data_IF_620779736171
#
_entry.id   IF_620779736171
#
_cell.length_a   1.000
_cell.length_b   1.000
_cell.length_c   1.000
_cell.angle_alpha   90.00
_cell.angle_beta   90.00
_cell.angle_gamma   90.00
#
_symmetry.space_group_name_H-M   'P 1'
#
loop_
_entity.id
_entity.type
_entity.pdbx_description
1 polymer ?
#
# COMPACT_ATOMS: atom_id res chain seq x y z
N UNK A 1 -17.09 0.07 12.85
CA UNK A 1 -17.31 -1.05 11.64
C UNK A 1 -17.06 -0.67 10.39
N UNK A 2 -16.15 -1.14 10.17
CA UNK A 2 -14.98 -0.67 8.87
C UNK A 2 -15.75 -0.42 7.67
N UNK A 3 -17.17 -1.14 7.53
CA UNK A 3 -17.96 -0.53 6.15
C UNK A 3 -18.13 0.62 6.43
N UNK A 4 -18.74 1.32 7.43
CA UNK A 4 -18.97 2.46 7.75
C UNK A 4 -17.81 3.63 7.21
N UNK A 5 -16.72 3.57 7.51
CA UNK A 5 -15.66 3.98 7.23
C UNK A 5 -14.95 4.04 6.14
N UNK A 6 -15.02 3.30 5.52
CA UNK A 6 -14.64 3.23 4.05
C UNK A 6 -15.77 2.34 3.27
N UNK A 7 -16.40 3.29 2.42
CA UNK A 7 -17.81 2.93 1.48
C UNK A 7 -17.33 2.10 -0.08
N UNK A 8 -17.68 1.02 -0.22
CA UNK A 8 -16.77 0.40 -1.46
C UNK A 8 -15.74 -0.58 -1.06
N UNK A 9 -14.94 -0.83 0.35
CA UNK A 9 -14.02 -2.10 0.38
C UNK A 9 -14.51 -2.89 -0.29
N UNK A 10 -13.23 -3.91 -0.59
CA UNK A 10 -13.83 -5.27 -1.28
C UNK A 10 -13.60 -6.46 0.02
N UNK A 11 -14.79 -6.64 0.14
CA UNK A 11 -14.56 -8.54 1.04
C UNK A 11 -13.94 -9.17 0.70
N UNK A 12 -13.09 -10.03 1.72
CA UNK A 12 -11.99 -11.13 1.46
C UNK A 12 -12.37 -11.89 0.25
N UNK A 13 -13.95 -12.61 0.17
CA UNK A 13 -14.00 -13.45 -0.69
C UNK A 13 -14.23 -12.47 -2.51
N UNK A 14 -14.45 -11.19 -2.59
CA UNK A 14 -14.58 -10.70 -3.78
C UNK A 14 -12.98 -10.36 -4.04
N UNK A 15 -12.19 -10.85 -3.14
CA UNK A 15 -10.93 -10.11 -3.82
C UNK A 15 -9.81 -11.48 -4.51
N UNK A 16 -9.58 -10.51 -5.95
CA UNK A 16 -9.28 -11.27 -7.08
C UNK A 16 -7.55 -11.71 -6.68
N UNK A 17 -7.55 -13.41 -7.35
CA UNK A 17 -6.27 -14.29 -7.15
C UNK A 17 -5.56 -13.72 -7.61
N UNK A 18 -3.96 -13.60 -7.34
CA UNK A 18 -3.10 -12.72 -7.67
C UNK A 18 -3.25 -10.91 -8.00
N UNK A 19 -3.59 -10.32 -7.39
CA UNK A 19 -3.68 -9.25 -7.31
C UNK A 19 -2.93 -7.98 -6.76
N UNK A 20 -1.51 -7.96 -6.48
CA UNK A 20 -0.42 -7.53 -6.00
C UNK A 20 -0.56 -5.90 -5.80
N UNK A 21 -1.76 -5.39 -7.33
CA UNK A 21 -1.79 -3.89 -7.65
C UNK A 21 -3.16 -3.74 -6.69
N UNK A 22 -3.60 -4.45 -6.46
CA UNK A 22 -5.16 -4.30 -5.31
C UNK A 22 -4.54 -3.74 -3.95
N UNK A 23 -3.60 -4.02 -3.08
CA UNK A 23 -3.15 -3.64 -2.19
C UNK A 23 -2.45 -2.20 -1.88
N UNK A 24 -3.07 -1.23 -1.26
CA UNK A 24 -2.39 -0.35 -0.75
C UNK A 24 -1.02 -0.24 -0.54
N UNK A 25 -1.03 -1.30 1.05
CA UNK A 25 0.12 -2.13 1.41
C UNK A 25 1.17 -2.47 0.20
N UNK A 26 0.61 -3.21 -1.00
CA UNK A 26 1.97 -3.67 -1.37
C UNK A 26 2.57 -2.79 -2.88
N UNK A 27 1.80 -1.88 -3.15
CA UNK A 27 2.16 -1.12 -4.09
C UNK A 27 2.96 0.67 -3.52
N UNK A 28 2.12 0.60 -2.34
CA UNK A 28 2.70 2.16 -1.88
C UNK A 28 3.71 1.97 -0.40
N UNK A 29 3.01 1.28 0.24
CA UNK A 29 3.88 1.08 1.57
C UNK A 29 5.17 0.10 1.75
N UNK A 30 4.86 -0.95 1.34
CA UNK A 30 6.07 -1.58 0.90
C UNK A 30 7.23 -0.68 0.27
N UNK A 31 7.03 -0.12 -0.77
CA UNK A 31 7.63 0.63 -1.39
C UNK A 31 8.31 1.53 -0.39
N UNK A 32 7.70 2.92 0.41
CA UNK A 32 7.70 3.51 1.02
C UNK A 32 8.78 3.23 2.52
N UNK A 33 8.77 2.20 2.84
CA UNK A 33 9.10 1.23 3.60
C UNK A 33 10.86 0.77 2.96
N UNK A 34 10.65 0.40 1.66
CA UNK A 34 11.76 0.07 1.51
C UNK A 34 13.15 1.03 0.99
N UNK A 35 12.24 2.16 0.65
CA UNK A 35 12.73 3.43 0.33
C UNK A 35 13.33 4.02 1.28
N UNK A 36 12.73 4.24 2.52
CA UNK A 36 13.26 4.64 3.89
C UNK A 36 14.11 3.73 5.00
N UNK A 37 13.77 2.64 4.60
CA UNK A 37 14.79 1.77 5.84
C UNK A 37 16.34 1.60 5.13
N UNK A 38 16.48 1.57 3.65
CA UNK A 38 17.73 1.43 3.35
C UNK A 38 18.15 3.08 2.46
N UNK A 39 17.38 3.91 3.33
CA UNK A 39 18.01 5.67 3.28
C UNK A 39 19.13 5.84 3.88
N UNK A 40 20.34 6.21 3.04
CA UNK A 40 21.67 6.38 3.54
C UNK A 40 22.52 5.33 4.01
N UNK A 41 22.98 4.40 5.19
CA UNK A 41 23.43 3.41 5.00
C UNK A 41 22.11 2.00 5.16
N UNK A 42 23.07 1.07 4.24
CA UNK A 42 22.19 -0.40 4.51
C UNK A 42 22.53 -1.39 6.06
N UNK A 43 21.34 -1.86 6.29
CA UNK A 43 20.94 -2.35 7.68
C UNK A 43 22.45 -3.41 7.27
N UNK A 44 23.15 -3.65 8.46
CA UNK A 44 24.38 -4.55 8.54
C UNK A 44 23.83 -5.39 9.27
N UNK A 45 22.71 -5.94 10.02
CA UNK A 45 22.58 -7.06 10.74
C UNK A 45 20.84 -7.03 10.56
N UNK A 46 19.78 -8.69 10.82
CA UNK A 46 18.83 -8.35 11.43
C UNK A 46 18.20 -7.41 12.03
N UNK A 47 18.84 -7.35 13.38
CA UNK A 47 18.37 -6.30 14.55
C UNK A 47 18.72 -4.72 14.16
N UNK A 48 19.35 -4.37 13.46
CA UNK A 48 19.46 -3.51 12.29
C UNK A 48 18.32 -3.25 11.96
N UNK A 49 17.52 -3.68 10.84
CA UNK A 49 16.70 -4.00 9.75
C UNK A 49 15.71 -3.90 10.67
N UNK A 50 15.62 -4.39 11.43
CA UNK A 50 13.92 -4.27 12.13
C UNK A 50 14.02 -3.28 12.89
N UNK A 51 14.98 -2.60 13.54
CA UNK A 51 15.40 -0.88 13.81
C UNK A 51 14.62 0.18 13.20
N UNK A 52 15.28 0.19 11.75
CA UNK A 52 14.95 0.80 10.53
C UNK A 52 13.68 0.44 10.10
N UNK A 53 12.81 -0.48 10.12
CA UNK A 53 11.40 -0.85 9.82
C UNK A 53 10.64 0.17 11.19
N UNK A 54 10.81 -0.30 12.34
CA UNK A 54 10.03 0.06 12.97
C UNK A 54 10.45 1.97 13.08
N UNK A 55 11.49 2.44 13.34
CA UNK A 55 11.31 3.72 12.88
C UNK A 55 10.97 4.21 11.59
N UNK A 56 10.84 3.88 10.71
CA UNK A 56 10.71 4.04 9.28
C UNK A 56 8.65 4.05 9.60
N UNK A 57 8.52 2.84 9.92
CA UNK A 57 6.85 3.13 10.79
C UNK A 57 6.12 4.17 11.44
N UNK A 58 6.78 4.52 12.17
CA UNK A 58 6.51 5.15 13.05
C UNK A 58 6.47 6.92 12.59
N UNK A 59 7.34 7.02 11.56
CA UNK A 59 7.64 8.00 10.79
C UNK A 59 6.57 8.48 10.08
N UNK A 60 5.84 7.18 9.38
CA UNK A 60 4.86 7.27 8.21
C UNK A 60 3.55 8.50 8.59
N UNK A 61 3.33 9.66 8.45
CA UNK A 61 2.05 10.29 8.62
C UNK A 61 0.65 9.77 8.34
N UNK A 62 0.02 9.28 9.09
CA UNK A 62 -1.44 8.61 9.08
C UNK A 62 -2.11 9.47 7.73
N UNK A 63 -2.06 10.69 7.36
CA UNK A 63 -2.79 11.65 6.45
C UNK A 63 -2.13 10.33 5.14
N UNK A 64 -0.78 10.70 4.84
CA UNK A 64 -0.42 9.87 3.95
C UNK A 64 -1.27 8.42 3.47
N UNK A 65 -1.17 7.64 4.82
CA UNK A 65 -2.02 6.06 4.52
C UNK A 65 -2.93 6.55 4.25
N UNK A 66 -3.88 7.41 4.85
CA UNK A 66 -5.29 7.80 4.49
C UNK A 66 -5.08 8.12 2.72
N UNK A 67 -4.55 8.77 2.70
CA UNK A 67 -4.73 8.95 1.37
C UNK A 67 -4.51 8.09 0.15
N UNK A 68 -3.75 6.86 0.46
CA UNK A 68 -2.91 6.16 -0.45
C UNK A 68 -4.41 4.90 -0.04
N UNK A 69 -4.98 4.89 0.86
CA UNK A 69 -6.60 4.02 0.84
C UNK A 69 -7.06 4.47 0.20
N UNK A 70 -7.63 6.52 0.02
CA UNK A 70 -8.61 6.83 -0.88
C UNK A 70 -7.99 6.55 -2.19
N UNK A 71 -6.69 6.34 -2.31
CA UNK A 71 -6.27 5.68 -4.33
C UNK A 71 -6.61 4.67 -4.51
N UNK A 72 -7.45 3.67 -3.35
CA UNK A 72 -7.73 2.55 -3.53
C UNK A 72 -8.90 2.42 -4.62
N UNK A 73 -9.06 2.00 -6.04
CA UNK A 73 -10.21 2.17 -6.57
C UNK A 73 -10.16 0.81 -6.87
N UNK A 74 -11.22 -0.16 -6.09
CA UNK A 74 -11.01 -1.39 -5.67
C UNK A 74 -11.91 -1.93 -7.22
N UNK A 75 -13.23 -0.87 -7.83
CA UNK A 75 -14.25 -0.64 -8.63
C UNK A 75 -13.05 -0.60 -10.28
N UNK A 76 -12.09 -0.06 -10.21
CA UNK A 76 -11.56 0.53 -11.49
C UNK A 76 -10.72 -1.00 -12.33
N UNK A 77 -10.67 -1.99 -11.27
CA UNK A 77 -10.15 -3.64 -11.25
C UNK A 77 -11.05 -4.39 -12.13
N UNK A 78 -12.61 -3.52 -11.73
CA UNK A 78 -14.10 -4.46 -11.97
C UNK A 78 -14.23 -3.71 -13.16
N UNK A 79 -14.62 -2.50 -13.20
CA UNK A 79 -14.72 -2.14 -14.85
C UNK A 79 -12.89 -1.95 -15.87
N UNK A 80 -12.52 -2.51 -15.57
CA UNK A 80 -11.28 -2.96 -16.61
C UNK A 80 -11.41 -4.64 -17.05
N UNK A 81 -12.40 -5.60 -16.43
CA UNK A 81 -12.07 -6.67 -16.40
C UNK A 81 -11.07 -7.35 -16.18
N UNK A 82 -10.53 -7.13 -15.47
CA UNK A 82 -8.88 -7.64 -14.73
C UNK A 82 -8.09 -6.98 -15.12
N UNK A 83 -7.76 -6.15 -16.37
CA UNK A 83 -6.60 -5.53 -17.51
C UNK A 83 -6.29 -4.96 -15.97
N UNK A 84 -4.73 -4.32 -16.07
CA UNK A 84 -3.59 -3.87 -15.52
C UNK A 84 -3.85 -2.30 -15.43
N UNK A 85 -4.59 -1.68 -13.92
CA UNK A 85 -4.62 -0.55 -13.85
C UNK A 85 -3.82 0.57 -12.88
N UNK A 86 -1.96 0.07 -13.93
CA UNK A 86 -1.18 0.88 -13.38
C UNK A 86 -1.29 2.43 -14.31
N UNK A 87 -1.61 2.67 -14.58
CA UNK A 87 -2.13 3.73 -15.73
C UNK A 87 -2.97 4.83 -15.37
N UNK A 88 -4.17 4.54 -13.64
CA UNK A 88 -4.49 5.46 -12.43
C UNK A 88 -3.50 5.83 -11.47
N UNK A 89 -2.75 4.89 -11.37
CA UNK A 89 -1.64 5.49 -10.13
C UNK A 89 -0.42 6.55 -10.96
N UNK A 90 -0.55 6.65 -11.75
CA UNK A 90 0.82 7.72 -12.86
C UNK A 90 0.40 9.21 -12.75
N UNK A 91 -0.39 9.44 -11.89
CA UNK A 91 -0.78 11.04 -11.89
C UNK A 91 -0.08 11.83 -10.51
N UNK A 92 0.71 11.22 -10.14
CA UNK A 92 1.30 11.82 -8.86
C UNK A 92 2.90 12.59 -9.38
#
# INVERSE_FOLDING_TARGET
MLEAEAPGFMKLQEWPASSPNLAPCDYRLWHWLNTRVYQGEDPRSKAELKQKIRSAWNELPNDVVAGWIREFLPRAVINQEGRQIQQFFNRV
#
